data_IF_589415147752
#
_entry.id   IF_589415147752
#
_cell.length_a   1.000
_cell.length_b   1.000
_cell.length_c   1.000
_cell.angle_alpha   90.00
_cell.angle_beta   90.00
_cell.angle_gamma   90.00
#
_symmetry.space_group_name_H-M   'P 1'
#
loop_
_entity.id
_entity.type
_entity.pdbx_description
1 polymer ?
#
# COMPACT_ATOMS: atom_id res chain seq x y z
N UNK A 1 6.61 -27.89 -9.27
CA UNK A 1 6.18 -27.53 -8.09
C UNK A 1 6.39 -25.84 -8.63
N UNK A 2 4.98 -24.74 -7.69
CA UNK A 2 5.44 -23.51 -7.78
C UNK A 2 6.34 -22.98 -6.92
N UNK A 3 6.64 -21.67 -7.03
CA UNK A 3 7.69 -20.55 -7.21
C UNK A 3 7.11 -19.90 -5.61
N UNK A 4 7.33 -19.58 -4.22
CA UNK A 4 6.61 -18.39 -3.63
C UNK A 4 8.31 -17.38 -3.23
N UNK A 5 9.25 -17.83 -3.97
CA UNK A 5 10.50 -17.26 -3.17
C UNK A 5 10.90 -15.73 -3.42
N UNK A 6 9.90 -14.82 -4.30
CA UNK A 6 9.68 -13.97 -4.77
C UNK A 6 9.44 -13.15 -3.12
N UNK A 7 8.95 -13.60 -2.43
CA UNK A 7 8.40 -13.16 -0.77
C UNK A 7 9.23 -13.48 0.08
N UNK A 8 9.89 -14.20 0.19
CA UNK A 8 11.19 -14.62 1.18
C UNK A 8 11.75 -13.41 1.68
N UNK A 9 11.93 -12.22 1.50
CA UNK A 9 12.84 -11.66 2.10
C UNK A 9 11.69 -10.20 2.21
N UNK A 10 10.98 -10.26 2.89
CA UNK A 10 9.88 -8.84 3.58
C UNK A 10 10.66 -8.63 4.45
N UNK A 11 10.85 -7.37 4.73
CA UNK A 11 11.56 -6.27 6.30
C UNK A 11 9.80 -5.66 6.50
N UNK A 12 9.49 -5.74 7.59
CA UNK A 12 8.67 -5.32 8.33
C UNK A 12 8.94 -4.33 9.83
N UNK A 13 9.17 -2.93 9.37
CA UNK A 13 9.64 -2.03 10.79
C UNK A 13 8.70 -2.35 12.19
N UNK A 14 7.79 -2.65 11.91
CA UNK A 14 6.79 -2.79 13.21
C UNK A 14 6.66 -4.25 13.33
N UNK A 15 7.29 -5.16 13.12
CA UNK A 15 6.67 -7.11 13.41
C UNK A 15 7.04 -7.07 15.02
N UNK A 16 5.72 -6.98 15.18
CA UNK A 16 5.60 -7.31 16.62
C UNK A 16 5.79 -8.90 17.10
N UNK A 17 6.22 -9.99 16.24
CA UNK A 17 6.50 -11.31 16.61
C UNK A 17 8.47 -10.87 16.73
N UNK A 18 8.97 -10.05 16.21
CA UNK A 18 10.20 -9.94 16.31
C UNK A 18 10.91 -8.80 17.59
N UNK A 19 10.26 -9.71 18.56
CA UNK A 19 10.52 -8.47 20.27
C UNK A 19 11.27 -9.49 21.18
N UNK A 20 11.87 -8.41 22.01
CA UNK A 20 13.03 -8.77 22.90
C UNK A 20 12.22 -8.34 24.48
N UNK A 21 12.13 -9.32 25.44
CA UNK A 21 11.80 -8.89 26.50
C UNK A 21 11.77 -7.94 27.52
N UNK A 22 13.58 -7.56 26.96
CA UNK A 22 14.53 -6.19 27.65
C UNK A 22 14.71 -5.44 26.80
N UNK A 23 13.81 -5.24 25.50
CA UNK A 23 13.90 -4.11 24.69
C UNK A 23 12.28 -3.21 24.35
N UNK A 24 12.04 -1.98 24.92
CA UNK A 24 10.77 -1.25 24.21
C UNK A 24 10.67 -1.20 23.00
N UNK A 25 9.30 -1.95 22.31
CA UNK A 25 8.94 -2.21 21.27
C UNK A 25 8.61 -0.59 20.74
N UNK A 26 8.08 -0.09 21.34
CA UNK A 26 7.74 1.34 21.14
C UNK A 26 8.61 2.40 20.66
N UNK A 27 9.82 2.28 21.01
CA UNK A 27 10.89 3.29 20.60
C UNK A 27 12.01 2.24 19.44
N UNK A 28 11.92 0.58 19.59
CA UNK A 28 12.56 0.12 18.36
C UNK A 28 12.31 -0.14 17.32
N UNK A 29 10.84 0.13 16.83
CA UNK A 29 10.04 -0.09 16.00
C UNK A 29 10.46 1.36 15.25
N UNK A 30 10.49 2.25 15.73
CA UNK A 30 10.51 4.12 15.39
C UNK A 30 12.13 3.75 14.56
N UNK A 31 12.99 3.64 15.77
CA UNK A 31 14.69 2.94 15.26
C UNK A 31 14.42 2.26 14.19
N UNK A 32 14.04 0.90 14.07
CA UNK A 32 13.79 0.37 12.62
C UNK A 32 13.24 1.35 11.27
N UNK A 33 12.18 1.52 11.90
CA UNK A 33 11.60 2.57 10.64
C UNK A 33 13.12 3.75 9.95
N UNK A 34 13.44 4.57 11.38
CA UNK A 34 14.59 5.35 11.03
C UNK A 34 15.68 4.63 10.22
N UNK A 35 16.32 3.58 10.55
CA UNK A 35 17.71 3.06 10.36
C UNK A 35 17.15 2.55 8.68
N UNK A 36 15.88 1.85 8.11
CA UNK A 36 15.22 1.63 6.79
C UNK A 36 15.74 2.97 5.95
N UNK A 37 14.89 4.05 5.99
CA UNK A 37 14.82 5.45 5.93
C UNK A 37 16.21 5.79 5.18
N UNK A 38 16.85 5.97 6.40
CA UNK A 38 18.42 6.22 6.05
C UNK A 38 19.27 5.18 5.24
N UNK A 39 19.04 3.68 5.31
CA UNK A 39 19.47 2.85 4.28
C UNK A 39 19.05 3.27 2.50
N UNK A 40 18.12 3.72 2.56
CA UNK A 40 17.29 4.00 1.41
C UNK A 40 17.70 5.22 1.02
N UNK A 41 17.94 6.10 1.68
CA UNK A 41 18.71 7.65 1.54
C UNK A 41 19.93 7.44 0.42
N UNK A 42 20.93 6.69 1.38
CA UNK A 42 21.99 6.12 1.28
C UNK A 42 22.28 5.58 -0.21
N UNK A 43 21.16 4.91 -0.20
CA UNK A 43 21.14 4.14 -1.59
C UNK A 43 20.99 4.73 -2.74
N UNK A 44 20.24 5.47 -2.20
CA UNK A 44 19.44 6.43 -3.63
C UNK A 44 20.80 7.43 -3.94
N UNK A 45 21.40 7.98 -2.84
CA UNK A 45 22.31 8.81 -3.28
C UNK A 45 23.60 8.39 -3.76
N UNK A 46 24.28 6.77 -3.19
CA UNK A 46 25.13 6.05 -3.94
C UNK A 46 24.81 5.78 -5.75
N UNK A 47 23.51 5.93 -5.92
CA UNK A 47 22.94 5.54 -7.07
C UNK A 47 22.95 6.89 -8.15
N UNK A 48 22.79 8.05 -7.34
CA UNK A 48 23.17 9.57 -7.88
C UNK A 48 24.77 9.97 -8.20
N UNK A 49 25.38 9.55 -7.53
CA UNK A 49 26.66 9.41 -7.71
C UNK A 49 27.26 8.52 -9.42
N UNK A 50 26.34 7.48 -8.92
CA UNK A 50 27.08 6.50 -9.50
C UNK A 50 26.60 7.36 -11.34
N UNK A 51 25.26 7.76 -11.23
CA UNK A 51 24.74 7.86 -12.62
C UNK A 51 25.58 8.85 -12.91
N UNK A 52 25.64 10.10 -12.16
CA UNK A 52 26.79 11.59 -12.40
C UNK A 52 27.73 10.94 -12.59
N UNK A 53 28.84 10.10 -12.12
CA UNK A 53 29.83 9.51 -12.47
C UNK A 53 29.89 8.93 -13.85
N UNK A 54 29.37 8.16 -14.36
CA UNK A 54 28.56 7.30 -15.53
C UNK A 54 28.83 8.45 -16.48
N UNK A 55 27.51 9.30 -16.79
CA UNK A 55 27.44 10.51 -17.50
C UNK A 55 28.42 11.68 -17.98
N UNK A 56 29.62 11.90 -16.86
CA UNK A 56 30.24 12.69 -16.98
C UNK A 56 31.31 12.31 -17.58
N UNK A 57 31.90 10.47 -17.34
CA UNK A 57 33.05 9.79 -18.25
C UNK A 57 32.61 9.74 -20.22
N UNK A 58 31.05 9.14 -19.98
CA UNK A 58 30.42 9.07 -21.26
C UNK A 58 31.21 10.89 -21.95
N UNK A 59 30.54 11.39 -21.33
CA UNK A 59 31.09 12.75 -22.05
C UNK A 59 32.12 13.59 -22.48
N UNK A 60 33.16 13.17 -21.55
CA UNK A 60 34.70 13.29 -21.59
C UNK A 60 35.04 12.21 -22.78
N UNK A 61 34.78 11.23 -22.88
CA UNK A 61 34.97 10.33 -24.00
C UNK A 61 34.43 10.30 -25.31
N UNK A 62 33.30 11.22 -25.15
CA UNK A 62 32.79 11.37 -26.46
C UNK A 62 33.34 12.53 -26.96
N UNK A 63 33.83 13.44 -25.78
CA UNK A 63 34.83 14.76 -26.24
C UNK A 63 35.96 14.21 -26.62
N UNK A 64 36.65 13.52 -26.35
CA UNK A 64 38.34 12.75 -26.90
C UNK A 64 38.26 12.63 -27.92
N UNK A 65 37.22 11.39 -28.34
CA UNK A 65 37.13 10.67 -29.47
C UNK A 65 36.35 11.66 -30.38
N UNK A 66 36.12 12.91 -30.29
CA UNK A 66 35.89 13.88 -31.38
C UNK A 66 37.04 14.71 -31.70
N UNK A 67 37.77 14.97 -30.41
CA UNK A 67 39.17 15.59 -30.73
C UNK A 67 40.00 15.02 -31.75
N UNK A 68 40.20 13.75 -31.82
CA UNK A 68 40.73 12.51 -32.11
C UNK A 68 40.52 12.58 -33.53
N UNK A 69 39.25 12.41 -33.91
CA UNK A 69 39.49 12.68 -35.27
C UNK A 69 38.85 13.97 -35.85
N UNK A 70 38.78 15.45 -35.46
CA UNK A 70 39.48 16.46 -35.58
C UNK A 70 40.56 16.57 -35.79
N UNK A 71 42.02 15.82 -34.99
CA UNK A 71 43.67 15.87 -35.36
C UNK A 71 43.89 14.80 -36.53
N UNK A 72 42.90 13.71 -36.81
CA UNK A 72 43.16 12.67 -37.68
C UNK A 72 42.76 13.74 -39.46
N UNK A 73 41.59 14.64 -39.01
CA UNK A 73 41.89 14.98 -40.17
C UNK A 73 42.35 17.06 -40.61
N UNK A 74 43.21 16.79 -39.05
CA UNK A 74 44.17 17.59 -40.02
C UNK A 74 45.59 17.11 -40.26
N UNK A 75 46.57 18.29 -40.51
CA UNK A 75 47.39 17.63 -41.44
C UNK A 75 48.69 16.54 -40.51
N UNK A 76 49.10 15.28 -41.59
CA UNK A 76 49.64 13.97 -40.90
C UNK A 76 51.37 14.56 -39.72
N UNK A 77 51.72 15.39 -40.26
CA UNK A 77 53.17 15.89 -39.75
C UNK A 77 53.32 16.66 -38.32
N UNK A 78 52.05 17.23 -37.83
CA UNK A 78 52.08 17.90 -36.60
C UNK A 78 51.30 17.51 -35.45
N UNK A 79 50.68 16.61 -35.37
CA UNK A 79 49.95 16.39 -34.29
C UNK A 79 50.23 14.85 -33.38
N UNK A 80 51.10 14.05 -34.33
CA UNK A 80 51.09 12.62 -33.51
C UNK A 80 51.28 12.42 -32.17
N UNK A 81 52.18 14.16 -31.82
CA UNK A 81 52.41 13.59 -29.70
C UNK A 81 50.85 13.61 -29.43
N UNK A 82 50.43 14.76 -29.47
CA UNK A 82 49.02 14.79 -28.55
C UNK A 82 48.22 14.11 -29.10
N UNK A 83 47.70 13.24 -30.56
CA UNK A 83 47.41 12.19 -30.40
C UNK A 83 47.32 11.24 -30.12
N UNK A 84 48.90 10.82 -29.67
CA UNK A 84 49.16 9.47 -28.24
C UNK A 84 48.47 9.74 -27.20
N UNK A 85 48.77 11.44 -26.52
CA UNK A 85 48.41 11.71 -25.66
C UNK A 85 46.28 11.26 -25.19
N UNK A 86 45.75 11.95 -25.96
CA UNK A 86 44.50 11.57 -26.44
C UNK A 86 43.94 10.59 -26.19
N UNK A 87 45.07 9.29 -27.07
CA UNK A 87 44.43 7.93 -27.38
C UNK A 87 44.93 7.51 -25.94
N UNK A 88 45.60 7.65 -25.02
CA UNK A 88 45.94 7.21 -23.87
C UNK A 88 44.34 8.06 -22.93
N UNK A 89 44.66 8.87 -22.67
CA UNK A 89 43.40 9.74 -22.13
C UNK A 89 41.97 8.97 -22.20
N UNK A 90 41.60 8.48 -24.20
CA UNK A 90 40.39 7.81 -24.04
C UNK A 90 41.14 6.45 -23.93
N UNK A 91 41.46 5.77 -23.44
CA UNK A 91 42.03 4.42 -22.86
C UNK A 91 41.58 4.23 -21.70
N UNK A 92 41.87 5.56 -20.91
CA UNK A 92 41.99 5.75 -19.46
C UNK A 92 40.49 5.97 -18.86
N UNK A 93 39.63 6.50 -20.17
CA UNK A 93 38.23 7.37 -19.75
C UNK A 93 37.61 5.66 -19.75
N UNK A 94 37.52 4.76 -21.05
CA UNK A 94 37.40 3.73 -21.52
C UNK A 94 37.47 2.81 -19.86
N UNK A 95 38.83 2.83 -19.62
CA UNK A 95 38.51 1.66 -18.17
C UNK A 95 37.60 2.15 -16.89
N UNK A 96 37.59 3.88 -16.94
CA UNK A 96 36.80 4.24 -15.96
C UNK A 96 35.15 4.09 -16.58
N UNK A 97 35.03 4.38 -18.04
CA UNK A 97 33.54 3.63 -17.84
C UNK A 97 33.33 2.18 -17.65
N UNK A 98 34.05 1.51 -18.26
CA UNK A 98 34.15 0.09 -17.45
C UNK A 98 33.79 -0.18 -15.73
N UNK A 99 34.32 0.77 -15.22
CA UNK A 99 34.22 0.41 -13.71
C UNK A 99 32.78 0.85 -13.34
N UNK A 100 32.76 1.70 -13.74
CA UNK A 100 31.08 2.35 -13.67
C UNK A 100 30.33 1.26 -13.70
N UNK A 101 30.23 0.47 -14.68
CA UNK A 101 30.07 -0.11 -15.45
C UNK A 101 29.40 -1.11 -14.46
N UNK A 102 30.51 -1.85 -13.97
CA UNK A 102 30.99 -2.67 -12.95
C UNK A 102 30.03 -1.86 -11.46
N UNK A 103 30.10 -0.89 -11.08
CA UNK A 103 29.51 -0.61 -9.98
C UNK A 103 28.30 -0.41 -10.11
N UNK A 104 27.39 -0.06 -11.42
CA UNK A 104 26.08 -0.06 -11.52
C UNK A 104 25.65 -1.63 -11.44
N UNK A 105 26.09 -2.22 -12.14
CA UNK A 105 25.94 -4.11 -12.10
C UNK A 105 26.00 -4.40 -10.37
N UNK A 106 26.62 -3.97 -9.76
CA UNK A 106 26.78 -3.99 -8.39
C UNK A 106 25.36 -3.47 -7.59
N UNK A 107 24.85 -2.05 -8.24
CA UNK A 107 23.99 -1.49 -7.71
C UNK A 107 22.73 -2.83 -7.91
N UNK A 108 22.84 -2.60 -9.18
CA UNK A 108 21.30 -3.68 -9.25
C UNK A 108 21.21 -5.24 -9.04
N UNK A 109 22.59 -5.55 -8.51
CA UNK A 109 22.15 -6.75 -7.53
C UNK A 109 21.87 -6.34 -5.98
N UNK A 110 22.29 -5.43 -5.34
CA UNK A 110 22.14 -4.57 -4.25
C UNK A 110 19.94 -4.57 -4.54
N UNK A 111 20.01 -4.23 -5.65
CA UNK A 111 18.80 -3.80 -5.93
C UNK A 111 17.72 -4.95 -5.99
N UNK A 112 18.38 -5.71 -6.46
CA UNK A 112 17.55 -7.52 -6.22
C UNK A 112 17.89 -8.20 -5.32
N UNK A 113 18.60 -8.12 -4.31
CA UNK A 113 18.75 -8.26 -2.76
C UNK A 113 17.98 -7.19 -1.93
N UNK A 114 17.61 -6.29 -2.01
CA UNK A 114 17.09 -5.21 -1.43
C UNK A 114 15.28 -5.92 -0.68
N UNK A 115 15.08 -5.94 0.56
CA UNK A 115 14.34 -6.35 1.45
C UNK A 115 12.48 -5.82 1.30
N UNK A 116 11.79 -6.61 0.60
CA UNK A 116 10.70 -5.83 0.43
C UNK A 116 10.02 -5.42 1.63
N UNK A 117 9.25 -3.96 1.32
CA UNK A 117 9.01 -3.03 2.56
C UNK A 117 7.63 -2.37 1.97
N UNK A 118 6.74 -1.80 2.76
CA UNK A 118 5.82 -0.86 1.95
C UNK A 118 6.05 -0.05 0.68
N UNK A 119 7.26 0.51 0.49
CA UNK A 119 7.69 1.22 -0.44
C UNK A 119 8.24 0.94 -1.77
N UNK A 120 8.42 -0.74 -1.73
CA UNK A 120 8.94 -1.38 -2.56
C UNK A 120 7.82 -2.55 -3.57
N UNK A 121 7.27 -2.73 -2.54
CA UNK A 121 6.15 -4.43 -2.61
C UNK A 121 4.83 -3.63 -3.64
N UNK A 122 4.65 -2.29 -3.47
CA UNK A 122 3.24 -1.61 -3.83
C UNK A 122 3.72 -0.20 -4.29
N UNK A 123 2.94 -0.05 -4.68
CA UNK A 123 2.20 1.72 -4.66
C UNK A 123 0.74 2.30 -4.69
N UNK A 124 0.61 2.92 -4.58
CA UNK A 124 -1.23 3.32 -3.91
C UNK A 124 -1.67 3.55 -5.38
N UNK A 125 -2.57 2.31 -5.62
CA UNK A 125 -3.14 2.24 -7.08
C UNK A 125 -4.45 2.96 -7.27
N UNK A 126 -5.33 3.05 -6.17
CA UNK A 126 -6.98 3.40 -6.16
C UNK A 126 -6.75 4.25 -4.48
N UNK A 127 -7.20 5.31 -4.46
CA UNK A 127 -7.38 6.25 -3.02
C UNK A 127 -8.79 6.59 -2.95
N UNK A 128 -9.73 6.03 -2.14
CA UNK A 128 -11.09 7.21 -2.31
C UNK A 128 -11.97 6.85 -0.99
N UNK A 129 -12.03 8.32 -0.42
CA UNK A 129 -12.79 8.14 1.37
C UNK A 129 -14.18 8.49 1.39
N UNK A 130 -15.29 7.54 1.37
CA UNK A 130 -16.57 8.08 1.68
C UNK A 130 -17.16 8.10 2.92
N UNK A 131 -17.95 8.97 3.26
CA UNK A 131 -18.09 9.39 4.66
C UNK A 131 -19.63 8.84 4.42
N UNK A 132 -20.17 8.20 5.51
CA UNK A 132 -21.25 8.32 5.55
C UNK A 132 -22.46 9.07 6.42
N UNK A 133 -22.12 10.18 5.84
CA UNK A 133 -23.05 11.54 6.07
C UNK A 133 -24.28 11.06 5.87
N UNK A 134 -25.41 10.80 7.21
CA UNK A 134 -26.86 10.16 7.12
C UNK A 134 -27.44 11.93 6.65
N UNK A 135 -28.47 11.56 5.47
CA UNK A 135 -29.54 12.98 5.09
C UNK A 135 -30.44 13.31 6.66
N UNK A 136 -30.39 14.13 6.89
CA UNK A 136 -31.94 14.88 7.82
C UNK A 136 -32.93 14.12 7.58
N UNK A 137 -33.22 13.33 8.59
CA UNK A 137 -34.07 12.80 8.85
C UNK A 137 -35.84 13.48 9.23
N UNK A 138 -36.36 13.64 8.10
CA UNK A 138 -37.58 14.53 8.01
C UNK A 138 -38.52 13.74 8.37
N UNK A 139 -39.29 14.48 9.40
CA UNK A 139 -40.38 14.30 9.78
C UNK A 139 -41.16 13.11 9.03
N UNK A 140 -41.60 12.15 9.19
CA UNK A 140 -42.19 11.47 8.20
C UNK A 140 -43.66 11.36 8.95
N UNK A 141 -45.10 11.52 7.35
CA UNK A 141 -46.19 12.15 7.87
C UNK A 141 -47.19 10.61 8.53
N UNK A 142 -48.06 11.10 9.33
CA UNK A 142 -48.86 9.54 9.67
C UNK A 142 -49.38 8.66 8.72
N UNK A 143 -49.75 8.77 8.16
CA UNK A 143 -50.31 8.24 6.76
C UNK A 143 -48.97 7.58 5.78
N UNK A 144 -47.91 8.07 6.05
CA UNK A 144 -46.60 6.99 5.45
C UNK A 144 -46.26 6.07 6.70
N UNK A 145 -46.13 6.45 8.33
CA UNK A 145 -46.03 5.61 9.41
C UNK A 145 -47.26 4.65 9.12
N UNK A 146 -48.36 4.71 9.04
CA UNK A 146 -49.47 3.82 8.44
C UNK A 146 -48.92 2.68 7.82
N UNK A 147 -48.83 3.05 6.40
CA UNK A 147 -48.41 2.37 5.49
C UNK A 147 -47.13 1.38 5.41
N UNK A 148 -46.33 2.70 6.13
CA UNK A 148 -44.85 1.28 6.48
C UNK A 148 -45.50 0.16 7.60
N UNK A 149 -46.50 0.23 8.58
CA UNK A 149 -46.64 -0.29 9.29
C UNK A 149 -47.41 -1.37 8.68
N UNK A 150 -48.53 -1.60 7.98
CA UNK A 150 -48.90 -2.19 7.53
C UNK A 150 -47.77 -3.39 6.43
N UNK A 151 -47.30 -2.28 5.62
CA UNK A 151 -46.21 -3.36 4.92
C UNK A 151 -44.80 -4.17 5.67
N UNK A 152 -44.34 -3.45 6.83
CA UNK A 152 -43.49 -3.90 7.83
C UNK A 152 -43.90 -5.79 8.78
N UNK A 153 -45.16 -5.12 9.04
CA UNK A 153 -45.94 -5.91 9.99
C UNK A 153 -46.55 -7.32 8.60
N UNK A 154 -47.05 -6.97 7.79
CA UNK A 154 -47.33 -8.14 6.82
C UNK A 154 -45.99 -8.87 6.35
N UNK A 155 -44.47 -8.10 6.34
CA UNK A 155 -43.48 -8.60 5.60
C UNK A 155 -42.88 -9.65 6.37
N UNK A 156 -42.45 -8.98 8.21
CA UNK A 156 -42.05 -9.72 8.94
C UNK A 156 -42.86 -10.27 10.24
N UNK A 157 -44.01 -10.66 10.26
CA UNK A 157 -44.94 -11.13 10.87
C UNK A 157 -44.64 -12.41 11.67
N UNK A 158 -43.56 -13.44 10.75
CA UNK A 158 -43.46 -14.71 11.21
C UNK A 158 -42.46 -14.32 12.12
N UNK A 159 -41.51 -13.51 12.13
CA UNK A 159 -40.03 -12.98 12.90
C UNK A 159 -41.04 -12.09 14.20
N UNK A 160 -41.69 -11.45 13.79
CA UNK A 160 -42.59 -10.67 14.84
C UNK A 160 -42.70 -11.52 15.98
N UNK A 161 -43.25 -12.73 15.91
CA UNK A 161 -44.19 -13.96 16.34
C UNK A 161 -43.22 -14.71 17.14
N UNK A 162 -42.14 -14.82 16.04
CA UNK A 162 -40.77 -15.42 16.63
C UNK A 162 -40.41 -14.83 17.63
N UNK A 163 -39.89 -13.54 17.77
CA UNK A 163 -39.11 -12.95 18.76
C UNK A 163 -40.58 -13.07 19.88
N UNK A 164 -41.80 -13.17 20.05
CA UNK A 164 -42.58 -12.91 21.06
C UNK A 164 -43.07 -13.79 21.67
N UNK A 165 -42.65 -15.14 21.11
CA UNK A 165 -42.70 -16.60 21.63
C UNK A 165 -40.56 -16.87 22.14
N UNK A 166 -40.13 -16.09 22.56
CA UNK A 166 -38.97 -16.23 22.83
C UNK A 166 -39.24 -15.50 24.60
N UNK A 167 -38.36 -16.40 25.29
CA UNK A 167 -38.45 -15.80 26.82
C UNK A 167 -36.83 -15.97 27.62
N UNK A 168 -36.24 -16.13 27.46
CA UNK A 168 -34.92 -16.48 27.16
C UNK A 168 -34.12 -15.25 27.09
N UNK A 169 -33.13 -14.34 27.88
CA UNK A 169 -32.89 -12.59 27.59
C UNK A 169 -31.87 -12.99 26.45
N UNK A 170 -30.53 -14.20 26.40
CA UNK A 170 -29.94 -14.53 25.41
C UNK A 170 -30.28 -14.53 24.18
N UNK A 171 -31.39 -15.42 24.10
CA UNK A 171 -32.06 -15.82 22.81
C UNK A 171 -32.44 -14.49 21.83
N UNK A 172 -33.08 -13.73 22.90
CA UNK A 172 -34.11 -12.88 22.27
C UNK A 172 -33.34 -11.93 22.03
N UNK A 173 -31.83 -11.39 22.77
CA UNK A 173 -31.26 -10.40 22.29
C UNK A 173 -30.06 -10.65 20.76
N UNK A 174 -29.79 -12.34 20.90
CA UNK A 174 -29.22 -12.75 19.90
C UNK A 174 -30.47 -12.82 18.30
N UNK A 175 -31.68 -12.83 19.07
CA UNK A 175 -32.66 -12.83 17.75
C UNK A 175 -32.70 -11.64 17.17
N UNK A 176 -32.54 -10.52 18.50
CA UNK A 176 -33.06 -8.97 17.76
C UNK A 176 -31.73 -8.36 16.78
N UNK A 177 -30.23 -8.86 17.13
CA UNK A 177 -29.14 -9.12 16.77
C UNK A 177 -28.69 -9.34 15.61
N UNK A 178 -29.75 -10.99 15.31
CA UNK A 178 -29.85 -11.83 13.53
C UNK A 178 -30.76 -10.66 13.18
N UNK A 179 -31.72 -9.88 13.42
CA UNK A 179 -32.97 -9.32 12.88
C UNK A 179 -33.27 -7.93 13.47
N UNK A 180 -32.23 -6.70 13.31
CA UNK A 180 -31.98 -5.51 13.87
C UNK A 180 -33.49 -4.72 13.40
N UNK A 181 -33.98 -5.20 12.10
CA UNK A 181 -35.06 -4.14 11.51
C UNK A 181 -36.60 -4.08 12.64
N UNK A 182 -36.29 -5.35 13.62
CA UNK A 182 -37.88 -5.59 14.49
C UNK A 182 -37.34 -4.91 15.68
N UNK A 183 -36.12 -4.26 15.90
CA UNK A 183 -36.10 -3.11 16.74
C UNK A 183 -36.94 -1.77 16.66
N UNK A 184 -37.93 -1.69 16.54
CA UNK A 184 -38.76 -0.15 16.09
C UNK A 184 -40.52 -0.62 16.53
N UNK A 185 -41.30 0.50 16.70
CA UNK A 185 -42.37 0.69 17.46
C UNK A 185 -43.46 -0.34 16.61
N UNK A 186 -43.48 -0.39 15.43
CA UNK A 186 -44.01 -1.46 14.63
C UNK A 186 -44.70 -3.07 15.09
N UNK A 187 -43.28 -3.13 15.71
CA UNK A 187 -43.15 -4.87 16.04
C UNK A 187 -43.36 -4.80 17.61
N UNK A 188 -43.60 -3.11 18.09
CA UNK A 188 -44.12 -3.44 19.60
C UNK A 188 -45.48 -3.62 19.35
N UNK A 189 -46.22 -2.66 18.75
CA UNK A 189 -47.60 -2.51 18.39
C UNK A 189 -48.02 -3.73 17.88
N UNK A 190 -47.32 -4.26 17.05
CA UNK A 190 -48.34 -5.37 16.60
C UNK A 190 -48.24 -6.52 17.73
N UNK A 191 -47.09 -7.01 18.90
CA UNK A 191 -47.27 -7.54 19.80
C UNK A 191 -48.44 -8.04 20.48
N UNK A 192 -48.85 -6.25 20.63
CA UNK A 192 -49.65 -5.82 21.91
C UNK A 192 -51.22 -6.51 21.27
N UNK A 193 -51.12 -6.15 19.85
CA UNK A 193 -52.26 -6.48 19.33
C UNK A 193 -52.27 -8.16 19.28
N UNK A 194 -50.90 -8.32 18.68
CA UNK A 194 -51.40 -9.95 19.24
C UNK A 194 -51.56 -10.70 20.18
N UNK A 195 -51.15 -10.29 21.66
CA UNK A 195 -51.82 -10.57 22.80
C UNK A 195 -53.02 -10.28 23.28
N UNK A 196 -54.03 -9.23 22.49
CA UNK A 196 -55.26 -9.29 22.30
C UNK A 196 -55.90 -10.11 21.60
N UNK A 197 -55.45 -10.40 20.27
CA UNK A 197 -56.04 -11.42 19.78
C UNK A 197 -56.13 -12.99 20.36
N UNK A 198 -55.22 -13.27 20.22
CA UNK A 198 -54.67 -14.80 21.66
C UNK A 198 -55.86 -14.85 22.96
N UNK A 199 -55.83 -13.73 23.16
CA UNK A 199 -57.08 -13.41 24.40
C UNK A 199 -58.45 -13.91 23.81
N UNK A 200 -58.60 -13.40 22.68
CA UNK A 200 -60.01 -13.47 21.83
C UNK A 200 -59.94 -15.14 21.93
N UNK A 201 -58.91 -15.23 20.86
CA UNK A 201 -59.16 -16.83 20.25
C UNK A 201 -59.43 -18.09 21.76
N UNK A 202 -59.14 -17.84 23.08
CA UNK A 202 -60.06 -18.41 24.18
C UNK A 202 -61.16 -18.68 24.31
#
# INVERSE_FOLDING_TARGET
MVDYSVWDHIEVSDDEDETHPNIDTASLFRWRHQARVERMEQFQKEKEELDKGCRECKRKLAECQKKMKELEVADPGSGKGELEKLQAEAQQLRNEERSWENKLEELRKKEKNMPWNVDTLSKDGFSKSVFNVKPEEKEETEEQKEKKHKTFVERYEKQIKHFGMLRRWDDSQKYLSDNPHLVCEETANYLVIWCIDLEVEE
#
